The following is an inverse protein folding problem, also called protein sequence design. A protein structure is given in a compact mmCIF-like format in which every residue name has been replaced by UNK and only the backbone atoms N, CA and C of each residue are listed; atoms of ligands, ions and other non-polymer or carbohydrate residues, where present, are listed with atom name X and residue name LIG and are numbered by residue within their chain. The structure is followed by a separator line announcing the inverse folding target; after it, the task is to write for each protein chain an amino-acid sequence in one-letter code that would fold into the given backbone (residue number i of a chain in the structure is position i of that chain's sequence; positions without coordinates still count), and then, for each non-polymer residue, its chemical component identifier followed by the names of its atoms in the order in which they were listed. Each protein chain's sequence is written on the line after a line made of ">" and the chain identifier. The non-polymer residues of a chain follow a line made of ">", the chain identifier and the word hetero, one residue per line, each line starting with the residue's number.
data_IF_023073652450
#
_entry.id   IF_023073652450
#
_cell.length_a   1.000
_cell.length_b   1.000
_cell.length_c   1.000
_cell.angle_alpha   90.00
_cell.angle_beta   90.00
_cell.angle_gamma   90.00
#
_symmetry.space_group_name_H-M   'P 1'
#
loop_
_entity.id
_entity.type
_entity.pdbx_description
1 polymer ?
#
# COMPACT_ATOMS: atom_id res chain seq x y z
N UNK A 1 -33.02 1.34 -18.35
CA UNK A 1 -31.97 1.03 -17.66
C UNK A 1 -32.23 -0.70 -17.94
N UNK A 2 -30.91 -0.89 -18.32
CA UNK A 2 -30.82 -2.32 -19.13
C UNK A 2 -30.65 -3.77 -17.46
N UNK A 3 -31.59 -4.37 -18.13
CA UNK A 3 -31.94 -5.75 -16.89
C UNK A 3 -30.96 -6.14 -16.58
N UNK A 4 -29.78 -6.44 -18.26
CA UNK A 4 -28.54 -6.83 -17.60
C UNK A 4 -27.91 -6.55 -16.16
N UNK A 5 -27.97 -4.80 -16.30
CA UNK A 5 -27.30 -3.98 -14.70
C UNK A 5 -27.54 -4.02 -14.00
N UNK A 6 -28.87 -4.87 -13.48
CA UNK A 6 -29.79 -4.94 -12.61
C UNK A 6 -29.34 -6.45 -12.00
N UNK A 7 -29.16 -7.41 -12.31
CA UNK A 7 -28.61 -8.53 -12.50
C UNK A 7 -27.42 -8.92 -11.53
N UNK A 8 -26.56 -8.47 -12.38
CA UNK A 8 -25.20 -8.06 -11.93
C UNK A 8 -25.40 -7.29 -10.95
N UNK A 9 -25.72 -5.94 -10.66
CA UNK A 9 -25.87 -5.51 -9.53
C UNK A 9 -26.43 -6.02 -8.19
N UNK A 10 -27.28 -7.23 -8.36
CA UNK A 10 -27.87 -7.62 -7.21
C UNK A 10 -27.19 -8.93 -6.83
N UNK A 11 -26.75 -9.63 -8.02
CA UNK A 11 -25.65 -10.88 -7.38
C UNK A 11 -23.89 -10.09 -6.91
N UNK A 12 -23.93 -8.89 -7.38
CA UNK A 12 -23.03 -7.99 -6.41
C UNK A 12 -22.96 -8.02 -5.34
N UNK A 13 -24.24 -7.61 -4.78
CA UNK A 13 -24.96 -7.17 -3.34
C UNK A 13 -24.72 -8.23 -2.78
N UNK A 14 -25.49 -9.40 -3.46
CA UNK A 14 -25.59 -10.41 -2.29
C UNK A 14 -24.19 -11.29 -1.96
N UNK A 15 -23.39 -10.95 -3.11
CA UNK A 15 -21.64 -11.34 -2.66
C UNK A 15 -21.11 -10.88 -1.91
N UNK A 16 -21.09 -9.82 -2.03
CA UNK A 16 -20.56 -8.64 -0.77
C UNK A 16 -21.27 -9.19 0.30
N UNK A 17 -22.54 -9.89 0.65
CA UNK A 17 -23.16 -9.91 1.65
C UNK A 17 -23.01 -11.01 2.22
N UNK A 18 -22.20 -12.32 1.47
CA UNK A 18 -21.73 -13.42 2.17
C UNK A 18 -20.38 -13.40 2.13
N UNK A 19 -19.65 -12.91 1.87
CA UNK A 19 -18.58 -12.35 1.49
C UNK A 19 -17.98 -12.69 3.41
N UNK A 20 -18.61 -11.58 4.13
CA UNK A 20 -18.26 -11.84 5.60
C UNK A 20 -18.16 -13.72 6.57
N UNK A 21 -18.99 -14.04 5.74
CA UNK A 21 -19.72 -15.32 6.09
C UNK A 21 -18.92 -15.83 5.77
N UNK A 22 -18.29 -16.80 4.46
CA UNK A 22 -17.27 -17.48 4.00
C UNK A 22 -15.83 -16.73 4.47
N UNK A 23 -15.43 -15.84 4.90
CA UNK A 23 -14.39 -14.98 5.51
C UNK A 23 -13.03 -15.76 6.17
N UNK A 24 -13.77 -16.42 7.30
CA UNK A 24 -13.46 -17.16 8.45
C UNK A 24 -12.80 -18.85 7.98
N UNK A 25 -14.00 -19.78 7.02
CA UNK A 25 -13.71 -20.99 6.30
C UNK A 25 -12.42 -20.33 5.54
N UNK A 26 -12.77 -19.26 4.56
CA UNK A 26 -11.20 -19.18 3.37
C UNK A 26 -9.62 -19.11 4.51
N UNK A 27 -9.95 -18.14 5.25
CA UNK A 27 -9.05 -17.99 6.00
C UNK A 27 -8.13 -18.96 6.72
N UNK A 28 -8.94 -19.72 7.32
CA UNK A 28 -8.91 -21.06 8.32
C UNK A 28 -8.14 -22.19 6.88
N UNK A 29 -8.84 -21.94 5.96
CA UNK A 29 -8.48 -22.83 5.16
C UNK A 29 -6.80 -22.62 4.33
N UNK A 30 -6.58 -21.13 4.04
CA UNK A 30 -5.58 -20.11 3.84
C UNK A 30 -4.45 -20.61 4.68
N UNK A 31 -4.64 -20.52 5.81
CA UNK A 31 -3.90 -20.79 7.58
C UNK A 31 -3.16 -22.35 7.57
N UNK A 32 -4.06 -22.95 7.54
CA UNK A 32 -3.60 -24.39 7.39
C UNK A 32 -3.24 -24.92 6.27
N UNK A 33 -2.98 -24.53 4.95
CA UNK A 33 -2.22 -24.80 4.15
C UNK A 33 -0.51 -23.90 4.14
N UNK A 34 -0.28 -23.02 4.99
CA UNK A 34 0.96 -22.72 5.42
C UNK A 34 1.15 -23.21 6.46
N UNK A 35 0.39 -23.45 7.56
CA UNK A 35 0.97 -24.22 8.40
C UNK A 35 1.85 -25.70 8.50
N UNK A 36 0.56 -26.33 7.11
CA UNK A 36 1.29 -27.64 6.56
C UNK A 36 3.08 -27.70 5.98
N UNK A 37 3.23 -26.90 5.21
CA UNK A 37 4.58 -26.64 5.12
C UNK A 37 4.67 -25.07 4.19
N UNK A 38 5.16 -24.37 5.60
CA UNK A 38 5.89 -22.90 5.49
C UNK A 38 7.28 -22.82 4.89
N UNK A 39 7.76 -23.61 4.40
CA UNK A 39 8.89 -23.61 3.00
C UNK A 39 8.44 -23.70 2.12
N UNK A 40 7.39 -24.45 1.74
CA UNK A 40 6.92 -24.03 -0.09
C UNK A 40 6.21 -22.66 0.12
N UNK A 41 5.22 -22.64 0.83
CA UNK A 41 5.02 -21.08 1.28
C UNK A 41 5.98 -19.68 0.96
N UNK A 42 6.70 -19.96 1.64
CA UNK A 42 8.20 -18.95 1.17
C UNK A 42 8.73 -19.62 0.20
N UNK A 43 8.61 -20.13 -0.14
CA UNK A 43 9.89 -20.02 -1.84
C UNK A 43 8.64 -19.78 -2.94
N UNK A 44 7.01 -19.82 -2.95
CA UNK A 44 6.19 -19.14 -3.28
C UNK A 44 6.15 -18.31 -3.34
N UNK A 45 6.12 -17.45 -2.07
CA UNK A 45 6.00 -16.14 -1.70
C UNK A 45 7.06 -15.27 -2.65
N UNK A 46 8.27 -15.71 -2.78
CA UNK A 46 10.08 -15.53 -3.50
C UNK A 46 9.55 -15.36 -5.30
N UNK A 47 8.79 -16.60 -5.11
CA UNK A 47 8.53 -16.43 -6.90
C UNK A 47 7.49 -15.74 -7.52
N UNK A 48 5.95 -15.21 -6.31
CA UNK A 48 5.20 -14.12 -6.62
C UNK A 48 6.30 -13.00 -6.63
N UNK A 49 7.33 -12.85 -5.87
CA UNK A 49 7.88 -11.14 -5.88
C UNK A 49 8.39 -11.33 -6.98
N UNK A 50 9.36 -12.31 -7.66
CA UNK A 50 10.15 -12.37 -8.94
C UNK A 50 9.03 -11.47 -9.81
N UNK A 51 8.20 -12.31 -10.21
CA UNK A 51 7.32 -12.22 -11.30
C UNK A 51 6.43 -10.51 -11.02
N UNK A 52 6.14 -9.85 -9.98
CA UNK A 52 5.69 -9.04 -9.76
C UNK A 52 6.73 -7.97 -10.32
N UNK A 53 8.00 -8.37 -9.89
CA UNK A 53 9.15 -7.35 -9.87
C UNK A 53 9.12 -7.51 -11.70
N UNK A 54 9.24 -8.70 -12.46
CA UNK A 54 9.41 -8.47 -13.95
C UNK A 54 8.37 -7.69 -15.01
N UNK A 55 6.93 -7.77 -14.04
CA UNK A 55 5.88 -7.49 -14.10
C UNK A 55 5.97 -5.90 -14.57
N UNK A 56 6.82 -5.24 -13.32
CA UNK A 56 7.27 -3.65 -13.14
C UNK A 56 8.71 -3.80 -14.07
N UNK A 57 9.76 -4.41 -15.14
CA UNK A 57 10.24 -4.13 -15.86
C UNK A 57 9.84 -3.18 -16.57
N UNK A 58 9.26 -3.28 -17.43
CA UNK A 58 8.63 -2.73 -18.98
C UNK A 58 7.87 -1.78 -18.34
N UNK A 59 8.04 -1.12 -17.23
CA UNK A 59 6.93 0.18 -16.88
C UNK A 59 8.10 1.24 -16.67
N UNK A 60 8.30 2.47 -17.57
CA UNK A 60 9.07 3.39 -17.63
C UNK A 60 8.71 4.08 -15.92
N UNK A 61 6.86 4.76 -16.10
CA UNK A 61 7.01 5.63 -15.00
C UNK A 61 6.28 4.69 -14.21
N UNK A 62 6.07 5.06 -12.98
CA UNK A 62 5.46 4.38 -11.62
C UNK A 62 4.88 5.82 -11.01
N UNK A 63 3.76 5.63 -10.49
CA UNK A 63 2.76 5.97 -9.74
C UNK A 63 3.47 6.41 -8.52
N UNK A 64 3.28 7.78 -7.79
CA UNK A 64 4.27 7.77 -6.56
C UNK A 64 3.96 7.20 -5.23
N UNK A 65 2.54 6.69 -5.24
CA UNK A 65 2.88 5.50 -4.11
C UNK A 65 3.23 4.24 -4.52
N UNK A 66 3.26 3.78 -5.90
CA UNK A 66 3.73 2.38 -5.77
C UNK A 66 5.70 2.79 -5.86
N UNK A 67 5.78 3.77 -5.90
CA UNK A 67 7.57 4.20 -5.68
C UNK A 67 7.29 4.24 -4.85
N UNK A 68 6.77 4.92 -3.58
CA UNK A 68 7.11 5.31 -1.93
C UNK A 68 6.81 3.78 -1.26
N UNK A 69 5.60 3.18 -2.00
CA UNK A 69 5.55 1.62 -0.90
C UNK A 69 6.77 0.46 -1.07
N UNK A 70 7.11 0.52 -2.59
CA UNK A 70 8.44 -0.28 -3.05
C UNK A 70 9.75 0.22 -2.45
N UNK A 71 10.51 1.46 -2.25
CA UNK A 71 11.14 2.33 -1.88
C UNK A 71 11.25 2.17 -0.24
N UNK A 72 9.97 2.13 0.26
CA UNK A 72 10.18 2.10 2.11
C UNK A 72 10.19 0.89 1.98
N UNK A 73 10.10 -0.20 1.35
CA UNK A 73 9.94 -1.54 1.85
C UNK A 73 11.20 -1.81 1.31
N UNK A 74 12.30 -1.58 0.22
CA UNK A 74 13.31 -1.59 0.00
C UNK A 74 14.57 -1.13 1.25
N UNK A 75 14.07 -0.02 1.69
CA UNK A 75 15.03 0.62 2.89
C UNK A 75 14.97 0.28 4.13
N UNK A 76 13.93 -0.78 4.47
CA UNK A 76 13.80 -1.53 5.58
C UNK A 76 14.30 -3.08 5.31
N UNK A 77 14.93 -2.97 4.46
CA UNK A 77 15.42 -4.79 4.10
C UNK A 77 14.62 -5.62 3.58
N UNK A 78 13.45 -5.26 3.19
CA UNK A 78 12.42 -6.34 3.01
C UNK A 78 12.54 -7.02 1.70
N UNK A 79 13.22 -6.19 0.64
CA UNK A 79 13.79 -7.16 -0.39
C UNK A 79 14.76 -6.34 -1.40
N UNK A 80 15.65 -6.88 -1.94
CA UNK A 80 16.43 -6.44 -2.61
C UNK A 80 16.11 -6.23 -4.10
N UNK A 81 15.72 -7.00 -4.38
CA UNK A 81 14.74 -6.92 -5.84
C UNK A 81 14.09 -5.07 -6.19
N UNK A 82 13.84 -5.12 -4.98
CA UNK A 82 13.02 -3.44 -5.43
C UNK A 82 14.10 -2.26 -5.61
N UNK A 83 15.12 -2.32 -5.82
CA UNK A 83 16.58 -1.63 -5.52
C UNK A 83 16.10 -0.70 -6.93
N UNK A 84 15.38 -1.31 -8.30
CA UNK A 84 15.60 -0.63 -9.34
C UNK A 84 14.13 0.81 -9.14
N UNK A 85 13.72 0.69 -8.34
CA UNK A 85 12.87 2.41 -7.87
C UNK A 85 13.86 3.13 -7.79
N UNK A 86 15.36 3.05 -7.32
CA UNK A 86 16.02 4.31 -7.25
C UNK A 86 16.12 4.93 -8.51
N UNK A 87 16.50 4.26 -9.83
CA UNK A 87 16.05 4.70 -10.84
C UNK A 87 14.96 5.41 -11.54
N UNK A 88 14.09 4.72 -11.21
CA UNK A 88 12.66 5.13 -11.63
C UNK A 88 12.26 6.75 -10.77
N UNK A 89 12.58 6.93 -9.24
CA UNK A 89 12.66 8.20 -8.94
C UNK A 89 13.22 9.22 -9.48
N UNK A 90 14.75 8.56 -10.11
CA UNK A 90 15.63 9.47 -10.65
C UNK A 90 14.93 9.96 -12.13
N UNK A 91 14.79 9.12 -12.66
CA UNK A 91 13.28 9.67 -13.66
C UNK A 91 12.22 10.55 -13.61
N UNK A 92 11.54 9.66 -12.64
CA UNK A 92 10.38 10.59 -12.37
C UNK A 92 10.58 12.18 -11.98
N UNK A 93 11.82 12.35 -11.13
CA UNK A 93 12.59 13.97 -10.86
C UNK A 93 12.67 14.64 -12.15
N UNK A 94 13.24 14.10 -13.09
CA UNK A 94 13.11 14.84 -14.77
C UNK A 94 11.99 15.02 -15.06
N UNK A 95 11.05 14.05 -15.10
CA UNK A 95 9.71 14.24 -16.01
C UNK A 95 8.51 15.32 -15.26
N UNK A 96 8.93 15.25 -14.39
CA UNK A 96 7.42 15.73 -13.26
C UNK A 96 7.61 17.01 -12.66
N UNK A 97 6.86 18.31 -12.73
CA UNK A 97 6.89 18.85 -11.52
C UNK A 97 6.14 18.42 -9.97
N UNK A 98 6.28 17.41 -8.99
CA UNK A 98 5.57 17.08 -8.35
C UNK A 98 6.07 17.36 -6.34
N UNK A 99 5.44 18.05 -5.61
CA UNK A 99 5.88 18.34 -4.41
C UNK A 99 6.11 17.12 -3.81
N UNK A 100 4.81 15.76 -3.97
CA UNK A 100 5.62 14.69 -3.27
C UNK A 100 7.09 14.37 -3.34
N UNK A 101 8.06 14.48 -4.18
CA UNK A 101 9.23 14.23 -4.55
C UNK A 101 10.16 14.47 -3.19
N UNK A 102 9.63 15.52 -2.34
CA UNK A 102 10.35 15.75 -1.14
C UNK A 102 10.46 14.64 -0.18
N UNK A 103 9.83 13.56 0.06
CA UNK A 103 9.38 12.18 0.24
C UNK A 103 10.80 11.46 -0.17
N UNK A 104 11.71 11.36 -0.89
CA UNK A 104 12.56 10.84 -1.62
C UNK A 104 13.99 11.74 -1.32
N UNK A 105 14.04 13.38 -1.38
CA UNK A 105 14.77 14.02 -0.84
C UNK A 105 14.15 14.89 -0.65
N UNK A 106 14.79 15.06 0.60
CA UNK A 106 14.64 16.27 1.74
C UNK A 106 15.26 17.77 1.40
N UNK A 107 15.85 17.83 0.54
CA UNK A 107 15.73 19.16 -0.44
C UNK A 107 15.28 19.77 -1.47
N UNK A 108 14.81 18.86 -2.21
CA UNK A 108 13.88 18.94 -3.09
C UNK A 108 12.50 20.29 -3.04
N UNK A 109 13.19 21.01 -3.94
CA UNK A 109 12.11 22.35 -4.14
C UNK A 109 10.88 22.44 -5.00
N UNK A 110 10.15 22.33 -5.54
CA UNK A 110 9.01 22.14 -6.30
C UNK A 110 9.22 23.81 -7.35
N UNK A 111 9.90 24.55 -6.20
CA UNK A 111 9.79 26.04 -7.43
C UNK A 111 11.55 26.32 -7.77
N UNK A 112 12.15 25.41 -7.41
CA UNK A 112 13.30 25.34 -8.15
C UNK A 112 13.29 26.19 -10.08
N UNK A 113 14.28 27.09 -10.76
CA UNK A 113 14.04 26.78 -12.19
C UNK A 113 13.70 26.02 -12.86
N UNK A 114 14.62 25.01 -12.54
CA UNK A 114 15.10 23.49 -13.50
C UNK A 114 13.49 22.64 -13.36
N UNK A 115 12.79 23.08 -12.06
CA UNK A 115 11.45 21.60 -11.58
C UNK A 115 10.30 22.49 -12.55
N UNK A 116 10.68 24.24 -12.50
CA UNK A 116 9.18 24.97 -13.12
C UNK A 116 8.89 24.79 -14.40
N UNK A 117 9.90 24.13 -15.04
CA UNK A 117 9.91 24.07 -16.67
C UNK A 117 9.11 22.90 -16.94
N UNK A 118 9.21 21.83 -15.88
CA UNK A 118 8.70 20.33 -16.20
C UNK A 118 7.29 20.34 -16.18
N UNK A 119 6.00 19.47 -16.59
CA UNK A 119 5.02 19.75 -16.57
C UNK A 119 4.78 19.24 -15.07
N UNK A 120 3.41 20.35 -14.50
CA UNK A 120 3.05 20.01 -13.44
C UNK A 120 2.11 18.89 -13.12
N UNK A 121 2.13 17.93 -12.04
CA UNK A 121 1.84 17.05 -11.64
C UNK A 121 0.04 17.11 -11.73
N UNK A 122 -0.43 18.31 -11.04
CA UNK A 122 -1.89 18.60 -10.70
C UNK A 122 -2.60 18.89 -12.04
N UNK A 123 -1.91 19.68 -13.09
CA UNK A 123 -2.06 19.60 -14.61
C UNK A 123 -2.64 18.00 -15.35
N UNK A 124 -1.84 16.85 -14.60
CA UNK A 124 -1.77 15.67 -15.25
C UNK A 124 -2.60 14.77 -14.88
N UNK A 125 -2.93 14.91 -13.36
CA UNK A 125 -3.90 14.37 -13.10
C UNK A 125 -3.63 15.08 -11.28
N UNK A 126 -5.31 15.27 -11.19
CA UNK A 126 -5.73 16.35 -10.15
C UNK A 126 -5.31 15.39 -8.76
N UNK A 127 -4.79 16.12 -7.76
CA UNK A 127 -4.75 14.82 -6.47
C UNK A 127 -6.30 14.86 -5.68
N UNK A 128 -6.68 14.01 -5.57
CA UNK A 128 -7.22 13.56 -4.55
C UNK A 128 -7.29 14.64 -3.35
N UNK A 129 -8.20 14.79 -2.02
CA UNK A 129 -7.94 15.71 -0.73
C UNK A 129 -7.19 14.98 -0.05
N UNK A 130 -6.83 13.56 -0.33
CA UNK A 130 -5.95 12.52 0.70
C UNK A 130 -4.76 12.53 0.39
N UNK A 131 -4.48 13.08 -0.78
CA UNK A 131 -3.00 13.22 -1.34
C UNK A 131 -2.62 14.17 -1.20
N UNK A 132 -3.25 15.34 -1.17
CA UNK A 132 -2.79 16.97 -0.69
C UNK A 132 -2.60 16.74 0.53
N UNK A 133 -3.44 15.88 1.58
CA UNK A 133 -3.11 15.67 2.77
C UNK A 133 -1.47 15.19 2.91
N UNK A 134 -1.23 14.28 2.44
CA UNK A 134 -0.19 13.12 2.10
C UNK A 134 1.02 14.25 1.51
N UNK A 135 0.68 14.79 0.71
CA UNK A 135 2.32 15.76 0.33
C UNK A 135 2.10 17.23 1.94
N UNK A 136 1.26 17.42 2.15
CA UNK A 136 0.97 18.54 3.36
C UNK A 136 1.86 17.61 4.86
N UNK A 137 1.85 16.10 4.75
CA UNK A 137 2.57 15.40 5.87
C UNK A 137 4.12 15.77 5.17
N UNK A 138 4.20 15.62 4.27
CA UNK A 138 6.08 15.26 3.46
C UNK A 138 6.32 16.56 3.89
N UNK A 139 5.97 17.78 4.03
CA UNK A 139 6.64 19.06 4.22
C UNK A 139 6.24 19.74 5.75
N UNK A 140 5.94 18.99 6.61
CA UNK A 140 5.58 19.17 7.76
C UNK A 140 6.66 19.44 8.79
N UNK A 141 7.80 19.12 8.08
CA UNK A 141 9.31 19.63 8.90
C UNK A 141 9.39 21.01 8.16
N UNK A 142 9.00 21.78 7.15
CA UNK A 142 9.44 23.13 7.06
C UNK A 142 8.26 24.24 6.63
N UNK A 143 6.99 23.55 6.44
CA UNK A 143 6.07 24.52 6.50
C UNK A 143 4.57 24.19 7.61
N UNK A 144 4.44 24.64 8.22
CA UNK A 144 3.81 24.85 9.50
C UNK A 144 2.28 24.49 9.11
N UNK A 145 1.73 23.23 8.68
CA UNK A 145 0.51 22.44 8.54
C UNK A 145 -0.84 22.91 9.10
N UNK A 146 -0.54 23.90 10.58
CA UNK A 146 -1.51 23.84 11.30
C UNK A 146 -1.55 23.38 12.55
N UNK A 147 -1.98 24.04 13.57
CA UNK A 147 -1.97 22.95 15.30
C UNK A 147 -2.98 22.45 15.07
N UNK A 148 -3.91 22.42 14.06
CA UNK A 148 -5.07 21.31 14.09
C UNK A 148 -4.14 20.41 13.21
N UNK A 149 -3.37 19.93 12.57
CA UNK A 149 -3.15 19.07 11.45
C UNK A 149 -3.58 17.55 11.80
N UNK A 150 -2.87 17.00 12.89
CA UNK A 150 -3.30 16.18 14.01
C UNK A 150 -4.21 15.67 13.86
N UNK A 151 -5.48 16.41 14.16
CA UNK A 151 -6.78 16.17 14.54
C UNK A 151 -7.35 16.14 12.99
N UNK A 152 -6.83 16.50 11.66
CA UNK A 152 -7.44 16.48 10.15
C UNK A 152 -6.70 15.18 10.03
N UNK A 153 -5.71 14.80 10.18
CA UNK A 153 -5.41 13.35 9.97
C UNK A 153 -6.02 12.26 10.43
N UNK A 154 -6.28 12.17 11.80
CA UNK A 154 -7.07 11.35 12.63
C UNK A 154 -8.79 11.33 12.04
N UNK A 155 -9.15 12.03 11.80
CA UNK A 155 -10.64 12.25 10.53
C UNK A 155 -11.04 12.03 9.75
N UNK A 156 -9.67 11.59 9.54
CA UNK A 156 -9.89 10.68 7.88
C UNK A 156 -10.11 9.13 8.35
N UNK A 157 -10.24 8.57 9.24
CA UNK A 157 -10.40 7.09 9.71
C UNK A 157 -11.68 6.91 9.16
N UNK A 158 -11.96 6.16 8.04
CA UNK A 158 -13.19 5.53 7.53
C UNK A 158 -12.99 4.00 8.16
N UNK A 159 -12.92 3.04 9.32
CA UNK A 159 -13.11 2.52 9.87
C UNK A 159 -12.13 1.42 9.22
N UNK A 160 -10.85 1.19 9.50
CA UNK A 160 -10.25 0.66 8.74
C UNK A 160 -9.91 0.56 6.95
N UNK A 161 -10.45 1.47 6.23
CA UNK A 161 -10.39 1.48 4.97
C UNK A 161 -9.15 1.88 4.30
N UNK A 162 -9.71 3.17 3.40
CA UNK A 162 -8.37 3.85 2.66
C UNK A 162 -7.87 4.70 3.48
N UNK A 163 -8.86 5.48 4.76
CA UNK A 163 -8.70 6.81 5.39
C UNK A 163 -7.82 6.19 6.26
N UNK A 164 -7.46 5.13 6.94
CA UNK A 164 -7.36 4.80 7.84
C UNK A 164 -5.92 4.25 7.69
N UNK A 165 -5.51 3.52 6.74
CA UNK A 165 -4.40 3.22 5.84
C UNK A 165 -3.13 4.53 5.54
N UNK A 166 -4.33 5.68 5.48
CA UNK A 166 -3.35 7.22 5.20
C UNK A 166 -3.02 7.90 6.24
N UNK A 167 -3.58 7.34 7.63
CA UNK A 167 -3.44 7.67 8.86
C UNK A 167 -1.82 7.38 9.51
N UNK A 168 -1.77 5.95 8.85
CA UNK A 168 -0.18 5.05 9.25
C UNK A 168 0.66 6.09 7.60
N UNK A 169 0.36 6.13 6.76
CA UNK A 169 1.18 6.88 5.94
C UNK A 169 1.95 8.27 6.16
N UNK A 170 0.47 9.01 6.49
CA UNK A 170 1.00 10.29 7.07
C UNK A 170 1.73 10.39 8.30
N UNK A 171 1.25 9.61 9.02
CA UNK A 171 2.81 9.31 10.39
C UNK A 171 4.12 8.48 9.94
N UNK A 172 4.02 7.51 9.30
CA UNK A 172 5.50 7.28 8.00
C UNK A 172 6.26 8.35 7.69
N UNK A 173 5.72 9.21 6.96
CA UNK A 173 6.00 10.43 6.87
C UNK A 173 6.82 11.42 7.25
N UNK A 174 5.71 12.02 8.31
CA UNK A 174 6.26 13.17 9.19
C UNK A 174 7.83 11.73 10.25
N UNK A 175 7.23 11.02 10.80
CA UNK A 175 8.23 10.32 11.48
C UNK A 175 9.52 10.85 10.83
N UNK A 176 9.48 10.48 9.32
CA UNK A 176 11.37 10.00 8.59
C UNK A 176 11.30 11.51 8.51
N UNK A 177 10.68 12.31 7.92
CA UNK A 177 11.08 14.03 8.07
C UNK A 177 11.44 14.35 9.47
N UNK A 178 11.04 14.13 10.49
CA UNK A 178 11.04 14.43 11.83
C UNK A 178 10.27 15.66 12.31
N UNK A 179 9.47 15.81 11.57
CA UNK A 179 8.32 17.09 11.68
C UNK A 179 7.51 16.79 13.46
N UNK A 180 7.51 15.54 14.00
CA UNK A 180 6.69 15.48 15.03
C UNK A 180 7.71 14.14 15.67
N UNK A 181 7.25 14.46 17.29
CA UNK A 181 8.13 13.29 17.86
C UNK A 181 7.40 12.16 17.71
N UNK A 182 8.47 11.01 17.24
CA UNK A 182 7.91 9.77 17.48
C UNK A 182 6.43 8.99 18.14
N UNK A 183 6.30 8.81 19.10
CA UNK A 183 5.78 8.95 20.71
C UNK A 183 4.13 9.45 20.04
N UNK A 184 4.09 10.46 19.64
CA UNK A 184 3.02 11.25 19.05
C UNK A 184 2.56 10.57 17.67
N UNK A 185 3.21 10.41 17.24
CA UNK A 185 2.72 9.83 15.45
C UNK A 185 2.64 8.10 16.17
N UNK A 186 2.81 7.44 16.99
CA UNK A 186 3.06 5.99 17.51
C UNK A 186 1.38 5.84 18.20
N UNK A 187 0.93 6.92 18.94
CA UNK A 187 -0.40 7.31 19.52
C UNK A 187 -1.63 7.62 18.14
N UNK A 188 -1.06 8.68 17.32
CA UNK A 188 -2.18 8.75 15.85
C UNK A 188 -1.91 7.22 15.15
N UNK A 189 -0.97 6.26 15.06
CA UNK A 189 -1.48 5.27 14.13
C UNK A 189 -1.97 3.97 15.18
N UNK A 190 -2.04 3.89 16.67
CA UNK A 190 -2.16 3.01 17.50
C UNK A 190 -3.88 2.69 16.83
N UNK A 191 -4.88 3.61 17.25
CA UNK A 191 -5.90 2.96 16.91
C UNK A 191 -6.55 2.61 15.68
N UNK A 192 -6.30 2.74 15.06
CA UNK A 192 -6.28 2.28 13.48
C UNK A 192 -5.96 0.53 13.22
N UNK A 193 -5.28 -0.14 13.85
CA UNK A 193 -4.47 -1.61 13.70
C UNK A 193 -5.32 -2.43 14.52
N UNK A 194 -5.79 -2.18 15.41
CA UNK A 194 -6.78 -3.09 15.66
C UNK A 194 -8.44 -3.80 14.83
N UNK A 195 -8.56 -2.13 14.28
CA UNK A 195 -9.83 -2.39 13.07
C UNK A 195 -9.40 -3.15 12.07
N UNK A 196 -7.94 -2.11 11.37
CA UNK A 196 -6.95 -3.30 9.84
C UNK A 196 -7.22 -4.46 10.12
N UNK A 197 -6.74 -5.44 11.09
CA UNK A 197 -6.49 -6.67 11.18
C UNK A 197 -7.53 -7.62 11.45
N UNK A 198 -9.01 -6.92 11.83
CA UNK A 198 -10.07 -7.35 11.62
C UNK A 198 -10.77 -7.12 10.37
N UNK A 199 -10.62 -6.04 9.44
CA UNK A 199 -11.27 -5.98 8.40
C UNK A 199 -10.57 -7.05 7.44
N UNK A 200 -9.38 -7.33 7.53
CA UNK A 200 -8.76 -8.45 6.87
C UNK A 200 -9.18 -10.00 7.24
N UNK A 201 -9.42 -10.13 8.38
CA UNK A 201 -9.88 -11.51 8.90
C UNK A 201 -11.23 -11.55 8.35
N UNK A 202 -12.35 -10.50 7.84
CA UNK A 202 -13.27 -10.55 7.61
C UNK A 202 -13.52 -10.76 6.26
N UNK A 203 -12.23 -10.35 5.57
CA UNK A 203 -12.74 -10.54 3.83
C UNK A 203 -11.99 -12.07 3.21
N UNK A 204 -13.17 -12.52 2.44
CA UNK A 204 -12.31 -13.55 1.61
C UNK A 204 -10.99 -13.33 0.31
N UNK A 205 -11.34 -12.01 0.14
CA UNK A 205 -10.97 -10.96 -1.42
C UNK A 205 -9.62 -10.82 -0.97
N UNK A 206 -8.07 -11.39 -1.31
CA UNK A 206 -7.10 -10.52 -1.09
C UNK A 206 -6.45 -9.30 -2.14
N UNK A 207 -6.93 -7.83 -2.32
CA UNK A 207 -7.05 -7.28 -3.38
C UNK A 207 -6.36 -6.05 -2.98
N UNK A 208 -5.96 -4.76 -3.35
CA UNK A 208 -5.84 -3.49 -2.93
C UNK A 208 -5.57 -3.14 -0.98
N UNK A 209 -7.28 -2.82 -0.69
CA UNK A 209 -6.76 -2.61 0.55
C UNK A 209 -6.46 -3.32 1.60
N UNK A 210 -6.72 -5.01 1.27
CA UNK A 210 -6.22 -6.17 1.80
C UNK A 210 -4.61 -5.87 2.11
N UNK A 211 -4.14 -6.11 0.80
CA UNK A 211 -2.46 -5.48 0.75
C UNK A 211 -2.14 -4.44 1.41
N UNK A 212 -2.70 -3.89 1.26
CA UNK A 212 -2.53 -2.56 1.95
C UNK A 212 -2.53 -2.29 3.73
N UNK A 213 -3.52 -2.82 3.89
CA UNK A 213 -3.81 -3.18 5.65
C UNK A 213 -2.62 -4.06 5.96
N UNK A 214 -1.65 -4.83 5.38
CA UNK A 214 -0.98 -5.84 5.69
C UNK A 214 0.40 -4.97 5.65
N UNK A 215 0.50 -4.29 4.93
CA UNK A 215 1.92 -3.38 4.83
C UNK A 215 1.80 -2.82 6.03
N UNK A 216 0.53 -2.14 5.79
CA UNK A 216 0.73 -0.57 7.31
C UNK A 216 0.86 -1.28 8.47
N UNK A 217 0.17 -2.38 8.73
CA UNK A 217 0.30 -3.53 9.95
C UNK A 217 1.45 -3.58 10.15
N UNK A 218 2.67 -3.71 9.58
CA UNK A 218 3.95 -4.15 9.31
C UNK A 218 4.70 -2.68 9.84
N UNK A 219 4.51 -1.23 9.04
CA UNK A 219 5.31 -0.51 9.07
C UNK A 219 5.05 -0.54 10.85
N UNK A 220 3.71 -0.40 11.55
CA UNK A 220 3.68 0.20 12.51
C UNK A 220 4.34 -1.21 13.30
N UNK A 221 4.91 -1.90 13.30
CA UNK A 221 5.58 -2.89 13.34
C UNK A 221 4.42 -4.16 14.39
N UNK A 222 3.21 -4.21 13.87
CA UNK A 222 2.16 -5.12 14.36
C UNK A 222 1.78 -6.50 13.83
N UNK A 223 3.09 -7.13 13.59
CA UNK A 223 3.49 -8.57 13.00
C UNK A 223 2.62 -9.80 13.74
N UNK A 224 1.74 -9.24 15.04
CA UNK A 224 1.74 -9.95 15.64
C UNK A 224 -0.39 -10.29 15.28
N UNK A 225 -0.44 -9.07 14.45
CA UNK A 225 -1.58 -8.95 13.80
C UNK A 225 -1.75 -9.27 12.47
N UNK A 226 -0.46 -10.05 11.92
CA UNK A 226 -0.74 -10.61 10.42
C UNK A 226 -0.70 -11.96 10.66
N UNK A 227 -1.30 -12.54 9.91
CA UNK A 227 -1.82 -14.11 9.57
C UNK A 227 -0.83 -14.44 8.46
N UNK A 228 -0.24 -15.74 8.90
CA UNK A 228 0.68 -16.65 7.53
C UNK A 228 -0.52 -16.77 6.52
N UNK A 229 -1.91 -17.03 6.70
CA UNK A 229 -2.85 -17.57 5.73
C UNK A 229 -3.23 -16.49 4.15
N UNK A 230 -2.67 -14.73 4.75
CA UNK A 230 -3.22 -13.86 4.20
C UNK A 230 -1.96 -13.88 2.87
N UNK A 231 -0.54 -14.39 3.09
CA UNK A 231 0.32 -14.31 2.78
C UNK A 231 0.00 -15.33 1.32
N UNK A 232 -0.37 -16.44 1.72
CA UNK A 232 -1.18 -17.47 0.68
C UNK A 232 -2.23 -17.27 0.03
N UNK A 233 -3.26 -16.23 0.60
CA UNK A 233 -4.20 -15.58 -0.07
C UNK A 233 -3.67 -14.27 -1.08
N UNK A 234 -3.10 -13.44 -0.88
CA UNK A 234 -2.48 -13.24 -2.08
C UNK A 234 -1.44 -13.43 -3.13
N UNK A 235 -0.29 -14.58 -2.76
CA UNK A 235 -0.06 -15.50 -3.77
C UNK A 235 -1.23 -15.71 -4.53
N UNK A 236 -2.01 -16.92 -4.11
CA UNK A 236 -2.98 -16.92 -5.03
C UNK A 236 -4.04 -16.15 -5.63
N UNK A 237 -4.14 -14.70 -5.91
CA UNK A 237 -4.45 -13.89 -6.63
C UNK A 237 -3.65 -12.97 -7.42
N UNK A 238 -2.21 -13.89 -7.49
CA UNK A 238 -1.43 -12.94 -8.66
C UNK A 238 -1.87 -13.33 -9.96
N UNK A 239 -1.85 -12.55 -10.67
CA UNK A 239 -3.07 -12.52 -12.16
C UNK A 239 -1.54 -13.58 -13.07
N UNK A 240 -1.49 -13.60 -14.02
CA UNK A 240 -1.01 -14.41 -15.07
C UNK A 240 0.27 -13.66 -15.67
N UNK A 241 0.36 -12.09 -15.51
CA UNK A 241 0.90 -11.64 -16.01
C UNK A 241 2.17 -11.16 -14.89
N UNK A 242 2.32 -11.49 -13.92
CA UNK A 242 2.79 -11.19 -12.65
C UNK A 242 2.09 -9.95 -12.05
N UNK A 243 1.30 -9.52 -12.14
CA UNK A 243 0.91 -8.44 -11.30
C UNK A 243 -0.20 -8.64 -10.37
N UNK A 244 -1.25 -7.54 -9.66
CA UNK A 244 -2.24 -7.80 -9.57
C UNK A 244 -3.37 -6.89 -9.53
N UNK A 245 -4.33 -7.69 -9.24
CA UNK A 245 -5.47 -6.35 -9.73
C UNK A 245 -6.54 -5.97 -8.50
N UNK A 246 -7.36 -5.44 -8.36
CA UNK A 246 -8.59 -4.57 -7.54
C UNK A 246 -9.89 -4.31 -7.77
N UNK A 247 -10.48 -4.53 -7.02
CA UNK A 247 -12.37 -4.76 -7.59
C UNK A 247 -12.28 -3.31 -7.91
N UNK A 248 -13.08 -3.00 -8.83
CA UNK A 248 -13.80 -1.29 -8.71
C UNK A 248 -12.68 -0.40 -9.25
N UNK A 249 -11.36 -0.93 -9.53
CA UNK A 249 -10.31 -0.19 -10.02
C UNK A 249 -10.56 -0.46 -11.84
N UNK A 250 -10.87 0.85 -12.62
CA UNK A 250 -10.57 0.36 -13.92
C UNK A 250 -9.19 0.19 -14.48
N UNK A 251 -8.65 -0.54 -15.67
CA UNK A 251 -9.95 -1.74 -16.40
C UNK A 251 -9.62 -2.35 -15.23
N UNK A 252 -11.09 -3.54 -15.10
CA UNK A 252 -11.62 -4.08 -13.90
C UNK A 252 -10.46 -5.79 -14.17
N UNK A 253 -9.84 -6.38 -13.16
CA UNK A 253 -9.68 -7.32 -13.34
C UNK A 253 -8.34 -6.98 -13.47
N UNK A 254 -7.39 -6.29 -14.46
CA UNK A 254 -5.96 -6.00 -14.97
C UNK A 254 -5.36 -5.46 -13.64
N UNK A 255 -4.38 -6.23 -13.63
CA UNK A 255 -2.70 -5.46 -12.78
C UNK A 255 -2.89 -4.18 -13.25
N UNK A 256 -2.73 -3.70 -12.14
CA UNK A 256 -2.33 -1.72 -11.87
C UNK A 256 -1.42 -1.67 -10.71
N UNK A 257 -0.34 -0.86 -11.18
CA UNK A 257 0.80 -0.55 -10.14
C UNK A 257 0.32 -0.20 -8.40
N UNK A 258 -0.45 -0.07 -8.11
CA UNK A 258 -0.98 0.28 -6.74
C UNK A 258 -1.38 -1.04 -6.11
N UNK A 259 -1.62 -1.82 -6.47
CA UNK A 259 -2.51 -3.12 -6.29
C UNK A 259 -1.03 -4.19 -6.09
N UNK A 260 -0.08 -4.03 -7.48
CA UNK A 260 0.97 -4.67 -7.08
C UNK A 260 2.13 -4.35 -6.24
N UNK A 261 2.28 -3.09 -5.86
CA UNK A 261 3.27 -2.77 -5.18
C UNK A 261 2.84 -3.10 -3.91
N UNK A 262 1.51 -2.98 -3.35
CA UNK A 262 0.73 -3.62 -2.31
C UNK A 262 1.49 -4.87 -1.70
N UNK A 263 1.10 -5.71 -2.41
CA UNK A 263 0.97 -6.94 -2.87
C UNK A 263 2.35 -7.34 -2.60
N UNK A 264 3.55 -6.89 -3.29
CA UNK A 264 4.61 -7.12 -3.35
C UNK A 264 5.48 -6.79 -1.75
N UNK A 265 5.14 -5.43 -1.78
CA UNK A 265 5.52 -5.12 -0.45
C UNK A 265 5.37 -5.79 0.92
N UNK A 266 4.05 -6.48 0.45
CA UNK A 266 3.08 -7.29 2.25
C UNK A 266 3.73 -8.28 1.79
N UNK A 267 4.10 -9.31 0.70
CA UNK A 267 5.02 -10.80 0.31
C UNK A 267 6.39 -10.06 1.10
N UNK A 268 7.00 -9.36 0.84
CA UNK A 268 8.54 -8.78 1.37
C UNK A 268 8.51 -8.77 2.16
N UNK A 269 7.72 -7.94 3.21
CA UNK A 269 7.68 -7.78 4.69
C UNK A 269 7.74 -8.84 5.47
N UNK A 270 6.77 -10.09 5.07
CA UNK A 270 6.34 -11.16 5.71
C UNK A 270 7.68 -11.79 5.38
N UNK A 271 8.43 -11.87 4.34
CA UNK A 271 9.51 -13.62 4.21
C UNK A 271 10.36 -12.24 4.99
N UNK A 272 10.44 -11.09 5.51
CA UNK A 272 11.33 -10.43 6.57
C UNK A 272 11.01 -10.97 7.68
N UNK A 273 10.19 -10.69 8.45
CA UNK A 273 9.58 -11.25 9.59
C UNK A 273 9.89 -12.54 9.83
N UNK A 274 9.64 -13.75 8.87
CA UNK A 274 9.79 -14.94 8.94
C UNK A 274 11.33 -15.40 9.17
N UNK A 275 12.41 -14.76 8.44
CA UNK A 275 13.84 -14.39 8.50
C UNK A 275 14.11 -13.99 9.49
N UNK A 276 13.85 -13.06 10.49
CA UNK A 276 14.08 -12.78 11.66
C UNK A 276 13.56 -13.32 12.73
N UNK A 277 12.60 -14.48 12.61
CA UNK A 277 11.96 -15.30 13.79
C UNK A 277 12.67 -16.26 13.94
N UNK A 278 14.19 -16.60 12.85
CA UNK A 278 14.48 -17.83 12.75
C UNK A 278 16.48 -17.90 13.25
#
# INVERSE_FOLDING_TARGET
>A
MNVRNLSRRILLGLRRRLEPLAAPAVQARAAARVAADPGLWMARADAAIARGVAWFAPQQDLTMSALYILWRSWRRGAEPRFAFVEDRIARYRRTIRDPALRLFDPTYDPDAPEHRRLPDIMEVRPYLPIELMMIEAVWADVRDPGADFLGRIAAIDDGAGYGATHIVVAADLMKRSGAYPAPVLDALMAPVAAPMARSNRRTPYAGDIFAERIVMLRWMGRDDLCRPGWTAMLIDRQNPDGGWSARGVPPEGLSNQHTTCLALAALAEHRMAERAAR
#
